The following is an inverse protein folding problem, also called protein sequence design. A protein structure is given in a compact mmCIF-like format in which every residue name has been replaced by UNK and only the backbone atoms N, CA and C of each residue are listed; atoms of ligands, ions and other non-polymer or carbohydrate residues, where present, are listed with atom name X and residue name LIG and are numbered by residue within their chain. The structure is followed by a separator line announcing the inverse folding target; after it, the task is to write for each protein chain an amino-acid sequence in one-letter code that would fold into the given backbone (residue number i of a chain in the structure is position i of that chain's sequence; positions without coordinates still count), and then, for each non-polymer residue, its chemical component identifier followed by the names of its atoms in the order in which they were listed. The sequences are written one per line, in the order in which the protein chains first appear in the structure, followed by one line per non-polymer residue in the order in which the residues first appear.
data_IF_097619401256
#
_entry.id   IF_097619401256
#
_cell.length_a   1.000
_cell.length_b   1.000
_cell.length_c   1.000
_cell.angle_alpha   90.00
_cell.angle_beta   90.00
_cell.angle_gamma   90.00
#
_symmetry.space_group_name_H-M   'P 1'
#
loop_
_entity.id
_entity.type
_entity.pdbx_description
1 polymer ?
#
# COMPACT_ATOMS: atom_id res chain seq x y z
N UNK A 1 -18.64 -2.77 -33.33
CA UNK A 1 -17.92 -1.61 -32.72
C UNK A 1 -17.82 -2.13 -31.13
N UNK A 2 -16.53 -2.49 -30.49
CA UNK A 2 -16.27 -2.59 -29.32
C UNK A 2 -16.20 -1.71 -28.65
N UNK A 3 -16.79 -0.95 -27.72
CA UNK A 3 -16.40 0.43 -27.23
C UNK A 3 -15.69 -0.64 -26.03
N UNK A 4 -14.51 -0.24 -26.44
CA UNK A 4 -13.27 -0.62 -25.14
C UNK A 4 -13.32 0.33 -24.17
N UNK A 5 -13.42 -0.30 -22.84
CA UNK A 5 -13.99 1.04 -21.86
C UNK A 5 -12.91 1.62 -22.02
N UNK A 6 -12.06 3.08 -21.05
CA UNK A 6 -10.89 3.63 -20.76
C UNK A 6 -10.30 2.89 -20.13
N UNK A 7 -8.77 2.71 -19.69
CA UNK A 7 -7.81 2.29 -19.12
C UNK A 7 -8.35 3.34 -17.74
N UNK A 8 -8.19 2.48 -16.40
CA UNK A 8 -8.49 3.43 -15.06
C UNK A 8 -7.98 4.18 -15.22
N UNK A 9 -7.68 5.29 -14.47
CA UNK A 9 -7.19 6.24 -13.96
C UNK A 9 -6.35 5.73 -12.68
N UNK A 10 -5.07 6.60 -12.20
CA UNK A 10 -4.19 6.30 -11.07
C UNK A 10 -4.86 6.59 -9.90
N UNK A 11 -5.88 7.51 -9.32
CA UNK A 11 -7.08 7.28 -8.62
C UNK A 11 -7.85 6.59 -8.54
N UNK A 12 -8.24 5.70 -9.30
CA UNK A 12 -9.25 4.63 -9.76
C UNK A 12 -8.29 3.87 -9.15
N UNK A 13 -7.35 3.25 -9.41
CA UNK A 13 -6.36 2.20 -9.44
C UNK A 13 -5.79 2.32 -7.48
N UNK A 14 -5.12 3.61 -7.39
CA UNK A 14 -5.17 4.04 -6.02
C UNK A 14 -6.40 3.10 -5.02
N UNK A 15 -7.85 3.28 -5.43
CA UNK A 15 -8.31 3.07 -4.41
C UNK A 15 -9.15 1.80 -4.85
N UNK A 16 -9.01 1.17 -5.62
CA UNK A 16 -9.04 0.02 -6.13
C UNK A 16 -7.89 -1.20 -4.91
N UNK A 17 -6.59 -0.34 -5.01
CA UNK A 17 -5.32 -1.00 -4.19
C UNK A 17 -5.92 -0.96 -2.81
N UNK A 18 -6.23 -0.18 -2.74
CA UNK A 18 -6.47 0.38 -0.77
C UNK A 18 -7.72 -0.59 -0.30
N UNK A 19 -8.94 -0.45 -1.26
CA UNK A 19 -9.85 -1.85 -0.91
C UNK A 19 -9.52 -3.42 -1.03
N UNK A 20 -8.51 -3.49 -1.75
CA UNK A 20 -8.10 -4.62 -2.44
C UNK A 20 -7.18 -5.20 -1.02
N UNK A 21 -6.08 -4.40 -0.32
CA UNK A 21 -5.15 -4.59 1.04
C UNK A 21 -6.28 -4.42 2.52
N UNK A 22 -7.26 -3.51 2.13
CA UNK A 22 -8.37 -3.40 3.30
C UNK A 22 -8.60 -4.54 3.46
N UNK A 23 -9.20 -5.36 2.34
CA UNK A 23 -9.77 -6.85 2.53
C UNK A 23 -9.11 -7.88 2.74
N UNK A 24 -7.92 -7.68 2.29
CA UNK A 24 -7.04 -8.79 2.85
C UNK A 24 -6.67 -8.55 4.13
N UNK A 25 -6.26 -7.52 4.65
CA UNK A 25 -6.07 -7.46 6.29
C UNK A 25 -7.53 -7.82 6.82
N UNK A 26 -8.19 -7.42 6.71
CA UNK A 26 -9.56 -7.98 7.77
C UNK A 26 -9.27 -9.36 7.85
N UNK A 27 -9.14 -9.92 6.22
CA UNK A 27 -9.30 -11.44 6.42
C UNK A 27 -8.22 -12.17 7.29
N UNK A 28 -7.24 -11.55 7.50
CA UNK A 28 -6.38 -11.71 8.41
C UNK A 28 -6.37 -11.35 9.36
N UNK A 29 -7.28 -10.68 10.23
CA UNK A 29 -8.01 -10.35 11.59
C UNK A 29 -6.81 -8.67 12.01
N UNK A 30 -6.71 -8.06 10.87
CA UNK A 30 -6.27 -7.02 11.36
C UNK A 30 -7.17 -5.57 11.09
N UNK A 31 -7.23 -4.49 11.55
CA UNK A 31 -7.69 -3.86 11.59
C UNK A 31 -7.48 -2.48 10.74
N UNK A 32 -7.73 -2.16 9.99
CA UNK A 32 -7.09 -1.10 8.29
C UNK A 32 -7.44 0.75 9.02
N UNK A 33 -6.48 1.20 9.23
CA UNK A 33 -7.21 2.88 9.06
C UNK A 33 -6.48 3.71 7.86
N UNK A 34 -7.14 4.14 7.19
CA UNK A 34 -6.50 4.84 5.73
C UNK A 34 -6.00 6.16 6.08
N UNK A 35 -5.19 6.63 5.39
CA UNK A 35 -4.75 8.26 4.99
C UNK A 35 -4.14 8.01 6.64
N UNK A 36 -3.09 7.64 7.60
CA UNK A 36 -2.75 8.00 9.08
C UNK A 36 -1.79 8.40 9.05
N UNK A 37 -1.59 9.82 9.84
CA UNK A 37 -0.69 10.53 10.35
C UNK A 37 0.42 9.93 11.45
N UNK A 38 1.73 10.04 10.90
CA UNK A 38 2.62 9.30 11.70
C UNK A 38 2.84 10.61 12.72
N UNK A 39 3.80 9.85 13.43
CA UNK A 39 4.55 10.78 14.75
C UNK A 39 5.57 12.10 14.13
N UNK A 40 5.81 11.62 12.76
CA UNK A 40 6.93 12.70 12.19
C UNK A 40 6.51 13.67 10.94
N UNK A 41 5.13 13.49 11.19
CA UNK A 41 3.88 14.66 10.42
C UNK A 41 3.98 13.73 8.96
N UNK A 42 3.87 12.71 8.72
CA UNK A 42 4.21 12.15 6.99
C UNK A 42 2.68 11.31 7.35
N UNK A 43 2.57 10.44 5.93
CA UNK A 43 0.88 10.05 6.44
C UNK A 43 1.33 8.68 5.43
N UNK A 44 0.93 8.07 5.88
CA UNK A 44 0.57 6.66 5.42
C UNK A 44 -0.43 6.23 5.16
N UNK A 45 -0.80 5.64 3.51
CA UNK A 45 -2.04 5.21 2.93
C UNK A 45 -2.85 4.47 3.81
N UNK A 46 -1.74 3.43 4.40
CA UNK A 46 -2.58 1.98 5.31
C UNK A 46 -1.76 1.60 6.42
N UNK A 47 -2.21 1.82 7.60
CA UNK A 47 -1.68 1.67 8.97
C UNK A 47 -2.98 0.23 9.47
N UNK A 48 -2.35 -0.42 9.47
CA UNK A 48 -3.00 -1.88 10.32
C UNK A 48 -2.44 -2.04 11.81
N UNK A 49 -3.81 -2.49 12.56
CA UNK A 49 -3.57 -2.76 14.03
C UNK A 49 -3.95 -4.25 14.10
N UNK A 50 -3.18 -5.35 14.58
CA UNK A 50 -3.64 -6.88 14.25
C UNK A 50 -3.57 -7.07 15.45
N UNK A 51 -3.80 -8.37 15.90
CA UNK A 51 -4.80 -8.92 17.16
C UNK A 51 -3.79 -9.15 18.18
N UNK A 52 -2.10 -8.70 17.75
CA UNK A 52 -1.01 -8.57 19.00
C UNK A 52 -1.12 -7.16 19.49
N UNK A 53 -1.37 -6.47 18.91
CA UNK A 53 -0.97 -4.99 18.85
C UNK A 53 0.23 -4.79 18.08
N UNK A 54 0.42 -5.72 16.96
CA UNK A 54 1.41 -5.28 15.89
C UNK A 54 0.80 -4.45 15.53
N UNK A 55 2.21 -3.54 14.54
CA UNK A 55 1.57 -2.28 13.59
C UNK A 55 2.10 -2.62 12.30
N UNK A 56 1.22 -2.39 11.07
CA UNK A 56 1.32 -2.59 9.65
C UNK A 56 1.40 -1.22 9.56
N UNK A 57 2.17 -0.97 7.86
CA UNK A 57 2.19 0.09 7.53
C UNK A 57 1.79 -0.60 6.00
N UNK A 58 1.50 -0.01 4.85
CA UNK A 58 1.73 -0.32 3.66
C UNK A 58 0.93 0.71 2.96
N UNK A 59 1.90 0.86 1.69
CA UNK A 59 2.01 2.02 1.11
C UNK A 59 1.60 1.33 -0.03
N UNK A 60 0.81 2.34 -1.17
CA UNK A 60 0.28 1.77 -1.99
C UNK A 60 0.92 2.68 -3.58
N UNK A 61 1.06 1.63 -4.14
CA UNK A 61 1.83 2.47 -5.45
C UNK A 61 0.84 2.09 -6.60
N UNK A 62 0.39 3.02 -7.59
CA UNK A 62 -0.39 2.54 -8.74
C UNK A 62 0.27 2.97 -9.91
N UNK A 63 1.54 2.96 -10.43
CA UNK A 63 2.71 2.67 -10.80
C UNK A 63 4.08 2.72 -10.55
N UNK A 64 4.66 2.44 -11.44
CA UNK A 64 6.18 2.70 -11.83
C UNK A 64 6.58 3.84 -10.81
N UNK A 65 5.94 4.88 -11.48
CA UNK A 65 6.33 6.55 -11.32
C UNK A 65 5.99 6.34 -9.99
N UNK A 66 5.05 6.47 -9.64
CA UNK A 66 4.97 6.61 -7.82
C UNK A 66 6.01 6.02 -7.21
N UNK A 67 6.11 4.92 -6.81
CA UNK A 67 7.48 4.36 -6.47
C UNK A 67 8.42 5.12 -6.57
N UNK A 68 8.82 5.33 -8.09
CA UNK A 68 9.84 6.34 -8.05
C UNK A 68 10.30 7.33 -7.12
N UNK A 69 9.24 8.31 -7.24
CA UNK A 69 8.88 9.50 -6.26
C UNK A 69 9.11 9.40 -5.08
N UNK A 70 8.60 8.26 -4.82
CA UNK A 70 8.79 8.03 -2.89
C UNK A 70 9.63 7.49 -2.34
N UNK A 71 10.83 8.82 -1.91
CA UNK A 71 12.05 8.30 -1.41
C UNK A 71 11.87 8.80 -0.05
N UNK A 72 10.80 8.76 0.82
CA UNK A 72 10.56 8.87 2.14
C UNK A 72 10.09 7.68 2.72
N UNK A 73 9.34 6.84 2.43
CA UNK A 73 9.33 5.27 3.34
C UNK A 73 9.88 4.85 3.58
N UNK A 74 11.25 4.87 3.88
CA UNK A 74 12.33 4.16 4.81
C UNK A 74 12.06 4.94 5.83
N UNK A 75 11.38 6.37 6.04
CA UNK A 75 11.38 7.18 7.65
C UNK A 75 9.77 6.24 8.28
N UNK A 76 9.12 5.69 7.56
CA UNK A 76 8.11 4.67 8.13
C UNK A 76 8.11 3.22 8.90
N UNK A 77 9.42 2.83 8.77
CA UNK A 77 10.16 1.75 9.67
C UNK A 77 9.82 2.33 11.36
N UNK A 78 9.96 3.46 11.55
CA UNK A 78 10.64 3.60 12.91
C UNK A 78 9.24 3.77 13.72
N UNK A 79 7.45 2.93 12.30
CA UNK A 79 6.67 3.50 13.11
C UNK A 79 5.82 2.14 12.88
N UNK A 80 6.05 1.10 12.46
CA UNK A 80 5.47 -0.19 12.01
C UNK A 80 6.39 -1.30 12.88
N UNK A 81 6.47 -2.43 12.69
CA UNK A 81 6.60 -3.72 13.21
C UNK A 81 6.78 -4.56 12.07
N UNK A 82 5.88 -4.25 10.69
CA UNK A 82 6.32 -4.26 9.25
C UNK A 82 5.95 -3.35 8.35
N UNK A 83 6.78 -2.98 7.28
CA UNK A 83 6.37 -2.42 5.91
C UNK A 83 5.94 -3.26 5.48
N UNK A 84 4.90 -2.46 4.12
CA UNK A 84 4.93 -3.25 3.00
C UNK A 84 4.41 -2.06 2.01
N UNK A 85 4.67 -2.70 0.38
CA UNK A 85 4.27 -2.01 -0.69
C UNK A 85 2.70 -2.58 -0.88
N UNK A 86 1.86 -2.20 -1.93
CA UNK A 86 0.79 -2.80 -2.09
C UNK A 86 0.54 -2.34 -3.68
N UNK A 87 1.08 -3.16 -4.60
CA UNK A 87 0.67 -2.89 -6.25
C UNK A 87 0.01 -3.72 -6.83
N UNK A 88 0.01 -3.26 -8.19
CA UNK A 88 -1.09 -3.86 -8.91
C UNK A 88 -0.34 -5.27 -9.82
N UNK A 89 -0.80 -6.47 -10.29
CA UNK A 89 -0.65 -7.41 -10.67
C UNK A 89 0.63 -7.05 -12.05
N UNK A 90 0.52 -6.14 -12.65
CA UNK A 90 1.32 -5.89 -13.87
C UNK A 90 2.72 -5.26 -13.15
N UNK A 91 2.61 -4.45 -11.88
CA UNK A 91 3.77 -3.45 -11.84
C UNK A 91 4.75 -4.52 -11.46
N UNK A 92 6.04 -3.87 -12.29
CA UNK A 92 7.53 -4.68 -11.93
C UNK A 92 7.90 -5.18 -10.91
N UNK A 93 7.58 -6.29 -10.09
CA UNK A 93 8.22 -6.69 -8.05
C UNK A 93 9.55 -6.57 -7.97
N UNK A 94 10.46 -7.01 -9.29
CA UNK A 94 11.76 -6.94 -8.93
C UNK A 94 12.12 -5.53 -9.02
N UNK A 95 11.20 -4.17 -8.55
CA UNK A 95 11.80 -2.72 -8.75
C UNK A 95 11.79 -2.61 -6.63
N UNK A 96 11.08 -4.20 -6.25
CA UNK A 96 10.49 -3.42 -4.84
C UNK A 96 11.36 -4.35 -3.85
N UNK A 97 12.53 -3.59 -2.91
CA UNK A 97 13.55 -4.42 -2.21
C UNK A 97 12.88 -5.43 -1.63
N UNK A 98 14.08 -6.25 -1.12
CA UNK A 98 13.83 -7.31 -0.60
C UNK A 98 13.68 -7.93 0.98
N UNK A 99 13.80 -6.63 1.20
CA UNK A 99 13.78 -6.27 3.07
C UNK A 99 12.46 -5.52 3.04
N UNK A 100 11.45 -5.78 2.32
CA UNK A 100 9.81 -5.30 2.59
C UNK A 100 8.88 -6.07 2.58
N UNK A 101 7.65 -6.10 2.96
CA UNK A 101 7.01 -6.98 2.35
C UNK A 101 5.84 -6.70 1.09
N UNK A 102 5.55 -7.46 0.59
CA UNK A 102 4.96 -6.86 -1.13
C UNK A 102 3.16 -7.75 -0.99
N UNK A 103 2.46 -6.41 -1.39
CA UNK A 103 1.28 -7.10 -1.62
C UNK A 103 0.64 -6.98 -3.03
N UNK A 104 0.03 -8.01 -3.51
CA UNK A 104 -0.59 -7.63 -5.12
C UNK A 104 -2.09 -7.75 -4.52
N UNK A 105 -2.68 -6.28 -5.02
CA UNK A 105 -3.99 -6.48 -4.90
C UNK A 105 -4.61 -6.08 -6.34
#
# INVERSE_FOLDING_TARGET
MAITDPAPSRPEITQALARGVQRLLIQRNYAPLLEFTLGNGRRADIMALGPKGDILIVETKSGVEDFIVDMKWPEYRDYCDAFYFAVTVDFPQALVPEDVGLIIA
#
